data_IF_671333359760
#
_entry.id   IF_671333359760
#
_cell.length_a   1.000
_cell.length_b   1.000
_cell.length_c   1.000
_cell.angle_alpha   90.00
_cell.angle_beta   90.00
_cell.angle_gamma   90.00
#
_symmetry.space_group_name_H-M   'P 1'
#
loop_
_entity.id
_entity.type
_entity.pdbx_description
1 polymer ?
#
# COMPACT_ATOMS: atom_id res chain seq x y z
N UNK A 1 -9.32 -22.12 6.74
CA UNK A 1 -8.03 -21.72 6.60
C UNK A 1 -8.38 -20.44 6.10
N UNK A 2 -7.89 -19.69 7.45
CA UNK A 2 -7.46 -18.04 7.57
C UNK A 2 -6.45 -17.49 6.64
N UNK A 3 -7.52 -16.80 5.77
CA UNK A 3 -6.52 -15.65 5.01
C UNK A 3 -5.15 -14.95 5.75
N UNK A 4 -4.23 -15.13 5.46
CA UNK A 4 -2.92 -14.32 5.91
C UNK A 4 -3.08 -13.23 5.36
N UNK A 5 -3.05 -12.11 6.40
CA UNK A 5 -3.14 -10.76 6.42
C UNK A 5 -1.68 -10.00 6.02
N UNK A 6 -1.57 -8.79 5.02
CA UNK A 6 -0.53 -8.27 4.52
C UNK A 6 -0.83 -6.72 5.49
N UNK A 7 0.36 -6.28 6.43
CA UNK A 7 -0.12 -5.12 7.25
C UNK A 7 0.56 -3.99 5.74
N UNK A 8 -0.30 -3.13 6.01
CA UNK A 8 -0.61 -1.79 5.29
C UNK A 8 0.72 -0.99 5.92
N UNK A 9 1.48 -1.27 6.64
CA UNK A 9 2.47 -0.56 7.78
C UNK A 9 1.79 1.43 7.92
N UNK A 10 0.19 1.49 8.30
CA UNK A 10 -0.54 2.30 8.59
C UNK A 10 -1.11 1.80 9.95
N UNK A 11 -0.63 1.48 11.12
CA UNK A 11 -1.13 1.09 12.35
C UNK A 11 -2.93 1.94 12.57
N UNK A 12 -3.23 2.86 11.90
CA UNK A 12 -4.39 3.42 12.11
C UNK A 12 -5.28 2.65 11.39
N UNK A 13 -4.66 2.12 10.04
CA UNK A 13 -5.69 1.72 9.41
C UNK A 13 -5.62 0.18 9.39
N UNK A 14 -4.62 -0.08 9.80
CA UNK A 14 -4.80 -1.95 9.67
C UNK A 14 -5.44 -2.59 10.76
N UNK A 15 -6.02 -1.37 12.28
CA UNK A 15 -6.85 -1.85 12.99
C UNK A 15 -8.10 -1.48 11.99
N UNK A 16 -8.19 -1.24 11.60
CA UNK A 16 -9.67 -1.04 11.07
C UNK A 16 -10.38 -1.94 10.21
N UNK A 17 -9.32 -2.54 9.34
CA UNK A 17 -9.12 -3.84 8.45
C UNK A 17 -8.89 -4.98 8.82
N UNK A 18 -8.83 -5.42 10.34
CA UNK A 18 -8.51 -6.53 10.79
C UNK A 18 -6.92 -6.93 10.37
N UNK A 19 -6.26 -5.94 10.69
CA UNK A 19 -4.61 -6.40 10.48
C UNK A 19 -4.00 -6.51 9.29
N UNK A 20 -4.52 -5.86 8.04
CA UNK A 20 -4.40 -5.62 6.84
C UNK A 20 -5.09 -6.10 6.09
N UNK A 21 -4.08 -6.04 4.29
CA UNK A 21 -4.88 -6.53 3.25
C UNK A 21 -4.83 -8.31 3.42
N UNK A 22 -5.69 -9.04 2.79
CA UNK A 22 -5.70 -10.74 2.44
C UNK A 22 -4.26 -10.75 1.42
N UNK A 23 -3.73 -11.40 1.82
CA UNK A 23 -2.65 -12.16 0.87
C UNK A 23 -3.07 -12.62 -0.46
N UNK A 24 -2.45 -12.07 -1.37
CA UNK A 24 -2.64 -12.36 -3.33
C UNK A 24 -4.01 -11.87 -3.49
N UNK A 25 -4.59 -10.87 -2.87
CA UNK A 25 -6.13 -10.33 -3.40
C UNK A 25 -5.27 -9.22 -3.98
N UNK A 26 -6.22 -8.52 -5.19
CA UNK A 26 -5.79 -7.34 -6.05
C UNK A 26 -6.76 -6.20 -4.86
N UNK A 27 -6.26 -5.12 -4.46
CA UNK A 27 -6.28 -4.27 -3.67
C UNK A 27 -6.96 -2.82 -4.55
N UNK A 28 -8.19 -2.30 -5.09
CA UNK A 28 -8.32 -1.08 -5.21
C UNK A 28 -8.70 0.32 -4.58
N UNK A 29 -7.76 1.17 -4.53
CA UNK A 29 -7.70 2.25 -3.31
C UNK A 29 -8.48 3.83 -4.17
N UNK A 30 -9.44 3.51 -3.94
CA UNK A 30 -10.43 4.84 -4.88
C UNK A 30 -10.19 6.20 -3.59
N UNK A 31 -10.52 7.42 -4.32
CA UNK A 31 -10.65 8.77 -3.55
C UNK A 31 -10.40 9.74 -4.52
N UNK A 32 -10.67 11.30 -4.14
CA UNK A 32 -10.73 12.70 -4.64
C UNK A 32 -9.08 12.62 -4.61
N UNK A 33 -8.50 13.80 -5.86
CA UNK A 33 -7.23 13.93 -6.30
C UNK A 33 -7.27 14.61 -4.59
N UNK A 34 -5.81 14.51 -4.33
CA UNK A 34 -5.07 15.21 -2.92
C UNK A 34 -5.81 14.26 -1.58
N UNK A 35 -6.26 13.23 -1.97
CA UNK A 35 -6.35 12.31 -0.39
C UNK A 35 -5.66 11.41 0.21
N UNK A 36 -4.38 11.75 -0.94
CA UNK A 36 -3.29 10.69 -0.12
C UNK A 36 -2.91 9.30 -0.98
N UNK A 37 -3.87 8.99 -1.89
CA UNK A 37 -3.54 7.25 -2.34
C UNK A 37 -2.43 7.31 -2.83
N UNK A 38 -1.65 8.14 -3.47
CA UNK A 38 0.16 8.19 -3.89
C UNK A 38 0.74 7.58 -2.51
N UNK A 39 0.47 8.82 -1.61
CA UNK A 39 1.35 8.74 -0.29
C UNK A 39 1.16 7.29 0.48
N UNK A 40 -0.54 6.58 0.70
CA UNK A 40 -0.54 5.60 0.51
C UNK A 40 -0.26 4.56 -0.07
N UNK A 41 0.07 4.18 -1.24
CA UNK A 41 0.47 3.08 -2.04
C UNK A 41 2.06 3.24 -1.92
N UNK A 42 2.40 4.33 -1.65
CA UNK A 42 4.37 4.18 -1.00
C UNK A 42 4.59 3.76 0.20
N UNK A 43 3.96 4.15 1.02
CA UNK A 43 4.13 4.02 2.73
C UNK A 43 3.99 2.18 2.41
N UNK A 44 2.69 1.48 1.71
CA UNK A 44 2.69 -0.21 1.54
C UNK A 44 3.86 -0.54 0.72
N UNK A 45 4.65 0.25 -0.17
CA UNK A 45 5.41 -0.75 -0.70
C UNK A 45 7.09 -0.62 0.09
N UNK A 46 6.95 0.62 0.76
CA UNK A 46 8.09 0.90 1.25
C UNK A 46 7.79 0.04 3.08
N UNK A 47 7.27 -0.25 3.20
CA UNK A 47 6.90 -1.43 4.80
C UNK A 47 7.28 -2.60 4.04
N UNK A 48 7.10 -3.02 2.54
CA UNK A 48 7.16 -3.99 2.15
C UNK A 48 8.59 -4.43 2.33
N UNK A 49 9.14 -3.06 1.76
CA UNK A 49 10.91 -3.08 1.74
C UNK A 49 11.75 -3.62 2.47
N UNK A 50 11.40 -2.82 3.84
CA UNK A 50 11.96 -2.75 5.17
C UNK A 50 11.63 -4.01 5.81
N UNK A 51 10.50 -4.35 5.28
CA UNK A 51 10.72 -6.12 5.76
C UNK A 51 11.53 -7.38 5.10
N UNK A 52 11.98 -6.79 3.58
CA UNK A 52 13.09 -7.51 2.41
C UNK A 52 12.06 -7.85 1.69
N UNK A 53 10.70 -7.66 1.38
CA UNK A 53 9.92 -7.52 0.17
C UNK A 53 10.02 -6.97 -0.81
N UNK A 54 10.54 -7.50 -2.10
CA UNK A 54 10.48 -6.69 -3.11
C UNK A 54 9.07 -6.54 -3.72
N UNK A 55 9.18 -5.07 -4.91
CA UNK A 55 7.96 -4.55 -4.71
C UNK A 55 8.34 -3.54 -6.07
N UNK A 56 7.17 -3.18 -6.66
CA UNK A 56 7.43 -2.69 -7.84
C UNK A 56 5.80 -1.19 -8.08
N UNK A 57 6.47 -0.04 -8.04
CA UNK A 57 5.54 1.27 -8.20
C UNK A 57 5.22 1.26 -9.91
N UNK A 58 4.07 1.12 -10.21
CA UNK A 58 4.01 1.67 -11.83
C UNK A 58 3.30 2.66 -12.03
N UNK A 59 3.69 4.06 -12.15
CA UNK A 59 2.89 5.72 -12.36
C UNK A 59 2.85 5.71 -13.78
N UNK A 60 1.23 6.54 -14.02
CA UNK A 60 1.29 7.02 -15.57
C UNK A 60 1.13 7.93 -15.80
N UNK A 61 1.08 8.61 -14.89
CA UNK A 61 0.83 10.53 -13.94
C UNK A 61 1.94 10.91 -14.22
N UNK A 62 2.71 10.18 -13.28
CA UNK A 62 4.24 10.84 -12.65
C UNK A 62 5.75 10.87 -13.15
N UNK A 63 6.42 11.00 -13.10
CA UNK A 63 7.65 10.46 -13.59
C UNK A 63 8.34 9.98 -12.40
N UNK A 64 9.86 9.68 -12.38
CA UNK A 64 10.21 9.02 -11.21
C UNK A 64 10.80 10.32 -9.92
N UNK A 65 10.89 11.30 -10.60
CA UNK A 65 11.33 12.54 -9.79
C UNK A 65 10.37 13.27 -9.16
N UNK A 66 8.81 12.87 -9.29
CA UNK A 66 8.15 13.66 -8.33
C UNK A 66 7.85 12.19 -7.83
N UNK A 67 8.25 11.19 -7.67
CA UNK A 67 7.94 9.78 -6.38
C UNK A 67 8.89 10.19 -5.58
N UNK A 68 8.88 10.18 -4.25
CA UNK A 68 9.36 10.65 -3.22
C UNK A 68 11.06 10.04 -3.29
#
# INVERSE_FOLDING_TARGET
>A
MGSSRVSTGIEGFDRLVEGGFPRGDTILLIGNPGTGKTGFSAQFLYKGLVEGECGIYVSFSEGREAFF
#
